data_IF_612512109548
#
_entry.id   IF_612512109548
#
_cell.length_a   1.000
_cell.length_b   1.000
_cell.length_c   1.000
_cell.angle_alpha   90.00
_cell.angle_beta   90.00
_cell.angle_gamma   90.00
#
_symmetry.space_group_name_H-M   'P 1'
#
loop_
_entity.id
_entity.type
_entity.pdbx_description
1 polymer ?
#
# COMPACT_ATOMS: atom_id res chain seq x y z
N UNK A 1 12.99 26.86 -35.45
CA UNK A 1 11.90 27.59 -36.53
C UNK A 1 11.59 26.71 -37.38
N UNK A 2 9.89 26.88 -37.60
CA UNK A 2 9.52 25.40 -38.16
C UNK A 2 8.84 24.40 -37.04
N UNK A 3 7.72 24.34 -36.93
CA UNK A 3 6.29 24.68 -36.84
C UNK A 3 5.85 23.52 -38.43
N UNK A 4 5.01 22.34 -37.53
CA UNK A 4 3.99 21.91 -38.17
C UNK A 4 2.96 21.33 -37.48
N UNK A 5 1.47 22.07 -37.27
CA UNK A 5 0.20 22.13 -37.13
C UNK A 5 -0.29 20.87 -38.00
N UNK A 6 -1.13 20.11 -37.27
CA UNK A 6 -2.74 19.38 -38.07
C UNK A 6 -2.45 17.89 -36.39
N UNK A 7 -4.00 18.64 -36.00
CA UNK A 7 -5.29 19.26 -36.04
C UNK A 7 -5.63 17.59 -37.27
N UNK A 8 -6.35 16.36 -36.09
CA UNK A 8 -7.10 15.54 -37.32
C UNK A 8 -7.76 15.00 -35.95
N UNK A 9 -9.00 15.97 -35.49
CA UNK A 9 -10.51 15.73 -35.35
C UNK A 9 -10.88 14.18 -36.34
N UNK A 10 -11.84 13.14 -36.01
CA UNK A 10 -12.64 12.88 -36.48
C UNK A 10 -12.72 11.39 -35.98
N UNK A 11 -14.44 11.12 -35.22
CA UNK A 11 -15.25 9.85 -35.90
C UNK A 11 -14.55 9.03 -34.71
N UNK A 12 -15.97 8.77 -33.44
CA UNK A 12 -15.89 7.71 -32.75
C UNK A 12 -17.37 6.43 -33.53
N UNK A 13 -17.28 5.47 -33.42
CA UNK A 13 -17.58 4.37 -33.00
C UNK A 13 -17.43 3.05 -33.10
N UNK A 14 -17.44 2.71 -31.70
CA UNK A 14 -17.88 1.01 -31.44
C UNK A 14 -17.81 0.09 -31.98
N UNK A 15 -16.88 -0.78 -31.10
CA UNK A 15 -16.09 -2.19 -31.17
C UNK A 15 -16.73 -2.81 -29.79
N UNK A 16 -17.35 -3.71 -29.71
CA UNK A 16 -17.29 -4.57 -28.61
C UNK A 16 -16.54 -5.58 -28.09
N UNK A 17 -15.59 -5.23 -26.92
CA UNK A 17 -14.43 -6.24 -27.21
C UNK A 17 -14.11 -6.56 -25.15
N UNK A 18 -14.42 -7.95 -24.66
CA UNK A 18 -13.98 -8.08 -23.43
C UNK A 18 -12.99 -7.17 -22.91
N UNK A 19 -13.49 -7.03 -21.26
CA UNK A 19 -12.35 -6.07 -20.47
C UNK A 19 -11.09 -7.12 -20.29
N UNK A 20 -9.61 -7.06 -20.70
CA UNK A 20 -8.81 -7.80 -20.12
C UNK A 20 -8.43 -7.04 -18.50
N UNK A 21 -8.54 -6.78 -17.79
CA UNK A 21 -7.99 -5.84 -16.57
C UNK A 21 -6.88 -6.38 -16.19
N UNK A 22 -5.75 -5.37 -16.05
CA UNK A 22 -4.13 -5.87 -15.52
C UNK A 22 -4.38 -6.09 -14.33
N UNK A 23 -3.62 -6.97 -13.97
CA UNK A 23 -3.24 -8.38 -13.03
C UNK A 23 -2.51 -7.16 -11.83
N UNK A 24 -3.41 -6.96 -11.17
CA UNK A 24 -2.55 -6.31 -10.16
C UNK A 24 -1.59 -6.54 -8.98
N UNK A 25 -0.72 -6.51 -8.58
CA UNK A 25 0.61 -6.82 -7.93
C UNK A 25 -0.42 -7.66 -6.45
N UNK A 26 0.02 -8.70 -6.51
CA UNK A 26 -1.04 -9.25 -5.04
C UNK A 26 -0.66 -9.10 -3.89
N UNK A 27 -1.15 -7.31 -3.51
CA UNK A 27 -1.63 -7.17 -2.19
C UNK A 27 -2.20 -8.58 -1.51
N UNK A 28 -1.96 -8.80 -0.68
CA UNK A 28 -2.02 -9.82 0.04
C UNK A 28 -3.65 -9.38 0.82
N UNK A 29 -4.41 -9.43 0.13
CA UNK A 29 -5.91 -9.17 0.70
C UNK A 29 -5.90 -10.31 1.88
N UNK A 30 -6.00 -10.03 2.78
CA UNK A 30 -6.15 -11.29 3.91
C UNK A 30 -7.78 -11.73 3.39
N UNK A 31 -7.86 -13.16 2.87
CA UNK A 31 -9.01 -13.72 2.47
C UNK A 31 -9.74 -13.99 3.60
N UNK A 32 -10.95 -12.96 3.33
CA UNK A 32 -11.74 -13.35 4.74
C UNK A 32 -12.19 -14.83 5.20
N UNK A 33 -11.40 -15.60 5.84
CA UNK A 33 -11.07 -16.77 5.91
C UNK A 33 -12.55 -17.02 6.85
N UNK A 34 -13.62 -17.26 6.57
CA UNK A 34 -14.64 -18.74 7.35
C UNK A 34 -14.79 -18.39 8.72
N UNK A 35 -15.79 -18.13 9.34
CA UNK A 35 -17.01 -18.85 9.84
C UNK A 35 -16.75 -18.56 11.80
N UNK A 36 -16.83 -17.47 12.37
CA UNK A 36 -16.61 -17.36 13.55
C UNK A 36 -17.47 -16.32 13.12
N UNK A 37 -18.48 -16.05 14.41
CA UNK A 37 -18.96 -14.77 14.62
C UNK A 37 -17.78 -13.30 15.69
N UNK A 38 -17.30 -12.76 15.25
CA UNK A 38 -16.54 -11.94 15.59
C UNK A 38 -17.43 -10.96 15.99
N UNK A 39 -17.78 -10.69 17.07
CA UNK A 39 -18.42 -9.16 17.57
C UNK A 39 -17.43 -8.17 17.31
N UNK A 40 -17.65 -7.64 16.11
CA UNK A 40 -17.30 -6.07 15.75
C UNK A 40 -17.03 -4.88 16.64
N UNK A 41 -16.28 -4.91 17.27
CA UNK A 41 -16.64 -3.49 18.22
C UNK A 41 -16.24 -2.31 17.35
N UNK A 42 -16.96 -1.54 17.78
CA UNK A 42 -16.84 -0.30 16.54
C UNK A 42 -15.49 0.15 17.05
N UNK A 43 -14.86 0.30 16.11
CA UNK A 43 -13.25 1.26 16.03
C UNK A 43 -13.23 2.38 15.71
N UNK A 44 -13.16 3.51 16.12
CA UNK A 44 -13.07 4.55 15.79
C UNK A 44 -12.74 5.04 14.42
N UNK A 45 -11.87 4.35 13.92
CA UNK A 45 -11.27 4.35 12.71
C UNK A 45 -11.61 3.12 11.52
N UNK A 46 -12.49 2.12 11.71
CA UNK A 46 -13.08 0.99 11.19
C UNK A 46 -13.23 1.76 9.38
N UNK A 47 -12.73 1.03 8.05
CA UNK A 47 -13.66 1.49 7.31
C UNK A 47 -12.81 2.59 6.41
N UNK A 48 -12.17 3.11 7.10
CA UNK A 48 -10.62 4.57 6.13
C UNK A 48 -10.15 3.41 5.22
N UNK A 49 -9.36 3.85 4.39
CA UNK A 49 -8.28 3.68 3.90
C UNK A 49 -6.80 4.53 4.09
N UNK A 50 -5.77 4.42 4.37
CA UNK A 50 -5.07 5.23 4.44
C UNK A 50 -3.78 5.03 3.65
N UNK A 51 -3.07 6.19 2.81
CA UNK A 51 -1.98 5.51 2.39
C UNK A 51 -0.55 6.17 3.10
N UNK A 52 -0.23 5.81 3.44
CA UNK A 52 1.05 6.01 4.11
C UNK A 52 2.46 6.37 3.04
N UNK A 53 2.63 7.73 3.25
CA UNK A 53 4.30 8.47 2.34
C UNK A 53 5.17 9.36 3.27
N UNK A 54 5.00 8.45 4.91
CA UNK A 54 5.62 9.12 5.71
C UNK A 54 6.90 8.60 5.47
N UNK A 55 8.07 9.02 6.18
CA UNK A 55 9.47 8.48 5.99
C UNK A 55 9.88 8.50 7.85
N UNK A 56 10.35 7.43 8.24
CA UNK A 56 11.28 7.28 9.66
C UNK A 56 10.63 8.28 10.64
N UNK A 57 10.19 9.31 10.41
CA UNK A 57 9.85 10.68 11.55
C UNK A 57 8.60 10.03 12.00
N UNK A 58 7.60 10.01 10.99
CA UNK A 58 6.18 9.54 10.86
C UNK A 58 5.93 8.37 10.81
N UNK A 59 6.24 7.35 10.96
CA UNK A 59 6.14 5.89 10.71
C UNK A 59 5.41 5.66 11.40
N UNK A 60 5.11 5.68 12.90
CA UNK A 60 4.68 5.14 14.00
C UNK A 60 3.51 5.66 13.95
N UNK A 61 2.58 6.74 13.00
CA UNK A 61 1.56 7.11 12.81
C UNK A 61 0.40 6.19 12.38
N UNK A 62 0.91 5.53 11.16
CA UNK A 62 0.45 4.88 9.94
C UNK A 62 0.12 3.30 10.83
N UNK A 63 1.17 3.04 12.00
CA UNK A 63 0.76 1.90 13.12
C UNK A 63 -0.31 2.16 13.87
N UNK A 64 -0.51 3.46 14.74
CA UNK A 64 -1.48 3.94 15.42
C UNK A 64 -2.58 4.02 14.84
N UNK A 65 -2.78 4.31 13.71
CA UNK A 65 -4.36 4.62 12.76
C UNK A 65 -4.97 2.49 12.39
N UNK A 66 -3.31 2.29 11.97
CA UNK A 66 -3.65 0.17 11.83
C UNK A 66 -4.76 -0.24 13.09
N UNK A 67 -3.90 0.29 13.86
CA UNK A 67 -4.25 -0.29 15.50
C UNK A 67 -5.67 0.27 16.17
N UNK A 68 -5.95 1.45 15.26
CA UNK A 68 -7.63 2.08 15.93
C UNK A 68 -8.22 1.30 14.53
N UNK A 69 -7.85 0.32 13.85
CA UNK A 69 -8.50 -0.38 13.04
C UNK A 69 -8.78 0.23 11.26
N UNK A 70 -7.95 1.26 10.98
CA UNK A 70 -7.67 2.00 9.64
C UNK A 70 -7.11 0.14 8.72
N UNK A 71 -7.62 0.53 7.28
CA UNK A 71 -6.52 0.44 6.42
C UNK A 71 -5.75 0.45 6.00
N UNK A 72 -4.43 1.05 6.25
CA UNK A 72 -3.37 1.32 6.16
C UNK A 72 -2.46 0.53 5.27
N UNK A 73 -1.58 1.44 3.94
CA UNK A 73 -1.11 0.87 3.02
C UNK A 73 0.30 1.93 3.34
N UNK A 74 1.35 1.50 3.07
CA UNK A 74 2.81 1.76 3.34
C UNK A 74 3.01 1.96 2.10
N UNK A 75 3.22 2.90 1.45
CA UNK A 75 4.25 3.26 0.06
C UNK A 75 5.46 3.53 -0.21
N UNK A 76 6.31 2.24 0.33
CA UNK A 76 7.83 2.42 0.05
C UNK A 76 8.17 3.16 -1.63
N UNK A 77 9.60 3.64 -1.32
CA UNK A 77 9.98 4.17 -2.99
C UNK A 77 10.96 2.78 -3.20
N UNK A 78 11.03 2.57 -4.50
CA UNK A 78 11.74 1.58 -5.22
C UNK A 78 13.00 1.13 -4.59
N UNK A 79 13.61 1.61 -3.47
CA UNK A 79 14.73 0.66 -3.04
C UNK A 79 14.37 0.09 -1.13
N UNK A 80 13.00 0.22 -1.01
CA UNK A 80 12.33 -0.27 0.23
C UNK A 80 12.79 1.42 1.19
N UNK A 81 11.84 0.98 2.37
CA UNK A 81 12.03 1.89 3.58
C UNK A 81 13.67 1.59 4.34
N UNK A 82 14.35 3.03 4.13
CA UNK A 82 15.26 3.01 4.93
C UNK A 82 15.96 2.00 5.77
N UNK A 83 14.87 2.38 6.99
CA UNK A 83 14.74 1.51 8.28
C UNK A 83 14.69 -0.18 8.06
N UNK A 84 14.64 -0.49 6.87
CA UNK A 84 14.61 -1.95 7.00
C UNK A 84 15.61 -2.12 6.97
N UNK A 85 16.98 -1.76 7.17
CA UNK A 85 18.68 -1.24 7.22
C UNK A 85 19.00 -1.01 8.29
N UNK A 86 18.23 -0.36 9.28
CA UNK A 86 18.70 -0.16 10.62
C UNK A 86 18.83 -1.48 11.96
N UNK A 87 19.93 -1.61 12.09
CA UNK A 87 19.90 -2.35 13.62
C UNK A 87 19.72 -1.92 14.87
N UNK A 88 19.05 -2.72 15.38
CA UNK A 88 19.45 -4.41 15.56
C UNK A 88 18.14 -4.86 15.33
N UNK A 89 19.18 -6.27 14.51
CA UNK A 89 17.97 -6.97 13.27
C UNK A 89 17.99 -8.61 14.45
N UNK A 90 16.47 -9.11 14.10
CA UNK A 90 15.76 -10.01 14.86
C UNK A 90 16.67 -11.68 14.35
N UNK A 91 17.82 -12.13 15.45
CA UNK A 91 18.60 -13.25 15.71
C UNK A 91 19.96 -12.68 15.08
N UNK A 92 20.22 -11.31 14.70
CA UNK A 92 21.62 -10.46 14.46
C UNK A 92 21.54 -10.96 12.94
N UNK A 93 20.81 -11.15 12.19
CA UNK A 93 20.85 -11.25 10.87
C UNK A 93 19.99 -10.22 10.25
N UNK A 94 20.87 -9.85 9.44
CA UNK A 94 20.56 -8.58 8.35
C UNK A 94 19.61 -9.04 7.36
N UNK A 95 18.36 -8.33 7.28
CA UNK A 95 17.26 -8.85 6.06
C UNK A 95 16.61 -7.69 6.31
N UNK A 96 15.78 -7.22 5.19
CA UNK A 96 14.94 -6.28 4.93
C UNK A 96 13.69 -6.03 5.57
N UNK A 97 13.25 -7.74 6.15
CA UNK A 97 12.04 -7.71 7.28
C UNK A 97 12.22 -8.40 8.90
N UNK A 98 13.98 -7.96 8.61
CA UNK A 98 14.92 -8.66 10.13
C UNK A 98 15.42 -6.70 11.19
N UNK A 99 14.80 -6.05 10.41
CA UNK A 99 15.02 -4.65 11.27
C UNK A 99 14.14 -4.55 12.24
N UNK A 100 14.70 -4.53 13.42
CA UNK A 100 13.83 -4.09 14.88
C UNK A 100 13.26 -3.03 15.08
N UNK A 101 13.69 -1.90 14.33
CA UNK A 101 13.51 -0.81 14.13
C UNK A 101 12.26 -0.65 13.12
N UNK A 102 11.92 -0.91 11.76
CA UNK A 102 11.12 -0.89 10.89
C UNK A 102 9.81 -2.05 11.69
N UNK A 103 10.03 -2.74 12.11
CA UNK A 103 9.09 -3.90 12.73
C UNK A 103 8.26 -3.18 14.18
N UNK A 104 9.19 -2.36 14.72
CA UNK A 104 8.14 -1.85 15.92
C UNK A 104 7.58 -0.41 15.49
N UNK A 105 8.48 0.14 14.21
CA UNK A 105 7.72 1.41 14.23
C UNK A 105 6.27 0.87 12.96
N UNK A 106 5.77 0.02 11.98
CA UNK A 106 5.15 -0.13 11.43
C UNK A 106 4.41 -1.37 11.63
#
# INVERSE_FOLDING_TARGET
>A
MEDRARCALRRRAHGRGAAGAPRAPRCRARAAARGGRHVSVPSARAGLRVLELSSERCAFAGKLLADMGADVILIEPPGGDPMRGYAPFAGDRPGPARSLSFGHAQ
#
